data_IF_058260719552
#
_entry.id   IF_058260719552
#
_cell.length_a   1.000
_cell.length_b   1.000
_cell.length_c   1.000
_cell.angle_alpha   90.00
_cell.angle_beta   90.00
_cell.angle_gamma   90.00
#
_symmetry.space_group_name_H-M   'P 1'
#
loop_
_entity.id
_entity.type
_entity.pdbx_description
1 polymer ?
#
# COMPACT_ATOMS: atom_id res chain seq x y z
N UNK A 1 14.48 -22.12 13.75
CA UNK A 1 13.27 -23.01 13.27
C UNK A 1 12.86 -23.95 14.46
N UNK A 2 12.14 -23.88 15.25
CA UNK A 2 11.44 -24.79 16.09
C UNK A 2 10.87 -26.06 15.15
N UNK A 3 11.43 -27.38 14.95
CA UNK A 3 10.49 -28.02 14.14
C UNK A 3 9.83 -28.63 15.24
N UNK A 4 8.26 -28.23 15.74
CA UNK A 4 7.72 -29.30 16.63
C UNK A 4 6.32 -30.14 15.65
N UNK A 5 6.79 -30.38 14.67
CA UNK A 5 6.03 -30.57 13.64
C UNK A 5 5.45 -32.31 13.75
N UNK A 6 5.54 -33.14 15.05
CA UNK A 6 5.70 -34.32 15.67
C UNK A 6 4.94 -34.55 16.27
N UNK A 7 4.62 -33.13 17.35
CA UNK A 7 3.91 -32.85 18.70
C UNK A 7 2.47 -33.02 17.93
N UNK A 8 1.74 -33.73 19.14
CA UNK A 8 0.30 -33.51 19.34
C UNK A 8 -0.39 -32.19 19.87
N UNK A 9 -1.64 -31.26 19.29
CA UNK A 9 -2.39 -29.77 19.53
C UNK A 9 -2.27 -30.06 21.21
N UNK A 10 -2.53 -31.39 21.45
CA UNK A 10 -3.22 -31.49 22.90
C UNK A 10 -2.06 -31.05 23.73
N UNK A 11 -0.77 -31.91 23.50
CA UNK A 11 0.45 -31.69 24.12
C UNK A 11 1.33 -29.99 24.06
N UNK A 12 0.89 -29.36 23.54
CA UNK A 12 1.26 -28.53 23.32
C UNK A 12 0.98 -26.97 24.13
N UNK A 13 1.92 -26.55 24.53
CA UNK A 13 1.31 -25.41 26.48
C UNK A 13 1.57 -23.80 25.59
N UNK A 14 1.23 -23.43 26.54
CA UNK A 14 1.07 -21.84 26.55
C UNK A 14 2.21 -21.36 26.24
N UNK A 15 3.31 -22.11 27.06
CA UNK A 15 5.10 -21.65 27.08
C UNK A 15 5.68 -22.24 26.29
N UNK A 16 5.52 -23.06 25.24
CA UNK A 16 5.90 -23.80 24.20
C UNK A 16 5.53 -22.41 22.61
N UNK A 17 4.31 -21.90 23.13
CA UNK A 17 4.04 -20.91 22.44
C UNK A 17 4.38 -20.01 22.26
N UNK A 18 4.97 -19.47 23.42
CA UNK A 18 4.98 -18.17 24.12
C UNK A 18 7.13 -18.20 23.22
N UNK A 19 7.68 -19.60 23.95
CA UNK A 19 8.78 -19.92 23.50
C UNK A 19 9.13 -19.53 22.08
N UNK A 20 8.25 -20.39 20.88
CA UNK A 20 8.22 -19.97 19.03
C UNK A 20 7.88 -18.11 19.19
N UNK A 21 7.26 -17.45 20.18
CA UNK A 21 7.69 -15.88 19.73
C UNK A 21 8.51 -15.67 20.32
N UNK A 22 8.99 -15.57 21.57
CA UNK A 22 10.29 -15.10 22.26
C UNK A 22 11.09 -15.19 20.89
N UNK A 23 11.93 -16.34 20.87
CA UNK A 23 12.76 -16.80 20.14
C UNK A 23 12.48 -16.50 18.26
N UNK A 24 11.59 -16.21 17.93
CA UNK A 24 11.82 -15.78 16.28
C UNK A 24 12.62 -14.59 15.66
N UNK A 25 13.27 -14.02 16.74
CA UNK A 25 13.53 -13.19 16.53
C UNK A 25 13.34 -11.78 15.67
N UNK A 26 12.04 -11.68 15.93
CA UNK A 26 11.43 -10.50 14.78
C UNK A 26 10.66 -9.34 15.52
N UNK A 27 10.18 -8.51 15.14
CA UNK A 27 9.56 -7.35 15.46
C UNK A 27 7.83 -7.66 16.17
N UNK A 28 7.66 -7.07 17.16
CA UNK A 28 6.02 -6.72 17.45
C UNK A 28 5.13 -7.25 16.24
N UNK A 29 4.93 -6.59 14.97
CA UNK A 29 3.93 -7.06 14.31
C UNK A 29 4.05 -8.39 13.99
N UNK A 30 5.40 -8.87 13.79
CA UNK A 30 5.36 -10.41 13.24
C UNK A 30 4.46 -11.36 14.70
N UNK A 31 4.81 -11.02 16.13
CA UNK A 31 4.08 -11.69 16.95
C UNK A 31 3.08 -11.47 17.57
N UNK A 32 2.37 -10.52 17.18
CA UNK A 32 0.76 -9.95 16.82
C UNK A 32 0.16 -11.13 15.93
N UNK A 33 1.01 -11.17 15.06
CA UNK A 33 0.38 -11.85 13.49
C UNK A 33 0.53 -13.40 14.08
N UNK A 34 1.49 -14.10 14.84
CA UNK A 34 1.48 -15.25 15.51
C UNK A 34 0.74 -15.07 16.49
N UNK A 35 0.33 -14.34 17.07
CA UNK A 35 -0.47 -14.83 18.29
C UNK A 35 -2.00 -15.09 17.51
N UNK A 36 -2.59 -14.19 16.69
CA UNK A 36 -3.50 -13.76 15.88
C UNK A 36 -3.94 -15.37 15.28
N UNK A 37 -3.01 -16.17 14.56
CA UNK A 37 -2.86 -17.02 13.72
C UNK A 37 -3.32 -18.08 14.79
N UNK A 38 -1.79 -18.69 16.43
CA UNK A 38 -2.46 -19.38 17.21
C UNK A 38 -3.74 -19.27 17.27
N UNK A 39 -4.65 -17.68 17.85
CA UNK A 39 -5.65 -17.55 18.07
C UNK A 39 -7.30 -18.32 16.93
N UNK A 40 -6.60 -18.29 15.75
CA UNK A 40 -7.53 -18.99 14.64
C UNK A 40 -7.51 -20.36 14.69
N UNK A 41 -6.25 -20.92 14.81
CA UNK A 41 -6.13 -22.21 14.92
C UNK A 41 -7.00 -22.94 15.82
N UNK A 42 -6.72 -22.81 17.42
CA UNK A 42 -7.35 -22.88 18.48
C UNK A 42 -8.95 -22.57 18.13
N UNK A 43 -9.53 -21.39 17.56
CA UNK A 43 -10.73 -21.63 17.13
C UNK A 43 -11.45 -22.26 15.86
N UNK A 44 -10.75 -22.85 15.19
CA UNK A 44 -10.97 -24.29 14.58
C UNK A 44 -11.01 -25.25 14.99
N UNK A 45 -10.10 -25.74 15.93
CA UNK A 45 -9.33 -27.14 16.69
C UNK A 45 -10.53 -27.23 17.80
N UNK A 46 -11.18 -26.13 18.67
CA UNK A 46 -12.10 -26.26 19.74
C UNK A 46 -13.71 -26.36 19.20
N UNK A 47 -14.32 -26.63 18.07
CA UNK A 47 -15.44 -27.17 17.95
C UNK A 47 -15.00 -28.48 17.23
N UNK A 48 -14.06 -28.99 17.22
CA UNK A 48 -13.84 -30.18 17.00
C UNK A 48 -13.39 -31.21 17.42
N UNK A 49 -13.09 -30.91 18.89
CA UNK A 49 -12.97 -31.65 20.20
C UNK A 49 -11.29 -31.71 19.87
N UNK A 50 -10.60 -31.01 19.25
CA UNK A 50 -9.02 -31.41 19.28
C UNK A 50 -8.06 -30.70 20.09
N UNK A 51 -8.88 -29.77 20.72
CA UNK A 51 -8.34 -29.13 21.99
C UNK A 51 -9.05 -28.19 22.88
N UNK A 52 -9.41 -27.87 24.08
CA UNK A 52 -10.14 -27.73 25.24
C UNK A 52 -10.29 -26.05 25.38
N UNK A 53 -8.94 -25.50 25.04
CA UNK A 53 -8.57 -23.85 25.56
C UNK A 53 -8.06 -23.43 24.48
N UNK A 54 -8.12 -21.63 24.14
CA UNK A 54 -7.80 -21.35 23.01
C UNK A 54 -6.32 -20.35 23.73
N UNK A 55 -5.77 -21.25 23.23
CA UNK A 55 -3.98 -20.63 23.90
C UNK A 55 -3.35 -19.57 23.42
N UNK A 56 -4.04 -19.30 22.32
CA UNK A 56 -3.66 -18.29 21.54
C UNK A 56 -3.93 -16.92 22.11
N UNK A 57 -5.07 -17.25 23.12
CA UNK A 57 -5.31 -15.30 24.07
C UNK A 57 -4.26 -15.43 25.19
N UNK A 58 -3.72 -16.12 25.82
CA UNK A 58 -2.91 -16.27 26.36
C UNK A 58 -1.59 -15.80 26.26
N UNK A 59 -0.77 -15.89 24.64
CA UNK A 59 0.22 -15.24 24.50
C UNK A 59 0.65 -13.68 24.85
N UNK A 60 1.58 -13.40 24.96
CA UNK A 60 2.24 -11.76 25.05
C UNK A 60 2.65 -11.59 24.16
N UNK A 61 2.93 -10.53 23.37
CA UNK A 61 3.27 -10.07 22.30
C UNK A 61 4.23 -9.24 22.87
N UNK A 62 5.63 -9.21 22.74
CA UNK A 62 7.03 -8.48 23.20
C UNK A 62 7.32 -7.62 22.04
N UNK A 63 8.78 -7.46 21.94
CA UNK A 63 9.50 -6.68 20.75
C UNK A 63 8.89 -5.42 20.62
N UNK A 64 10.18 -4.98 19.48
CA UNK A 64 9.76 -3.55 19.32
C UNK A 64 8.89 -2.76 18.28
N UNK A 65 8.02 -1.88 18.45
CA UNK A 65 7.24 -1.43 17.21
C UNK A 65 8.09 -0.65 16.35
N UNK A 66 7.49 -1.46 14.91
CA UNK A 66 8.35 -0.67 13.70
C UNK A 66 8.50 0.45 13.76
N UNK A 67 9.18 1.16 12.58
CA UNK A 67 9.19 2.47 12.61
C UNK A 67 8.08 2.49 11.51
N UNK A 68 7.20 3.42 11.53
CA UNK A 68 6.25 3.74 10.23
C UNK A 68 6.65 4.21 8.88
N UNK A 69 6.28 3.64 7.95
CA UNK A 69 6.38 3.80 6.85
C UNK A 69 6.42 5.67 6.66
N UNK A 70 7.22 6.33 5.88
CA UNK A 70 7.13 7.62 5.81
C UNK A 70 7.01 7.57 3.85
N UNK A 71 6.19 8.95 3.85
CA UNK A 71 6.00 9.91 1.95
C UNK A 71 7.43 9.80 1.91
N UNK A 72 7.77 10.24 0.53
CA UNK A 72 8.63 11.43 0.15
C UNK A 72 8.70 12.78 0.53
N UNK A 73 9.44 13.32 1.32
CA UNK A 73 9.31 14.76 1.50
C UNK A 73 8.98 15.83 0.57
N UNK A 74 8.86 16.92 -0.02
CA UNK A 74 7.97 17.28 -0.58
C UNK A 74 9.32 18.03 -1.57
N UNK A 75 10.54 18.20 -1.14
CA UNK A 75 11.20 18.52 -2.45
C UNK A 75 11.83 17.53 -2.77
N UNK A 76 11.89 16.15 -2.37
CA UNK A 76 11.79 15.18 -3.12
C UNK A 76 10.75 14.97 -4.58
N UNK A 77 9.03 15.21 -4.08
CA UNK A 77 8.29 15.40 -4.94
C UNK A 77 8.47 16.21 -5.94
N UNK A 78 8.98 17.22 -5.71
CA UNK A 78 9.44 18.38 -6.38
C UNK A 78 10.71 18.18 -7.77
N UNK A 79 11.76 17.70 -6.98
CA UNK A 79 12.62 17.08 -7.80
C UNK A 79 12.42 15.80 -8.84
N UNK A 80 11.44 14.98 -8.47
CA UNK A 80 11.31 14.04 -9.25
C UNK A 80 9.61 15.03 -10.66
N UNK A 81 9.04 15.89 -9.76
CA UNK A 81 8.52 16.43 -11.23
C UNK A 81 9.21 17.09 -11.80
N UNK A 82 10.59 17.92 -11.24
CA UNK A 82 11.30 18.79 -12.58
C UNK A 82 11.63 17.98 -13.46
N UNK A 83 12.53 16.13 -13.19
CA UNK A 83 13.12 15.37 -13.64
C UNK A 83 11.98 14.68 -15.00
N UNK A 84 10.48 15.05 -14.67
CA UNK A 84 9.76 14.34 -15.75
C UNK A 84 10.64 14.69 -17.32
N UNK A 85 10.12 13.95 -18.11
CA UNK A 85 10.85 13.95 -19.40
C UNK A 85 12.13 13.92 -19.44
N UNK A 86 12.72 13.68 -18.93
CA UNK A 86 14.58 13.45 -18.67
C UNK A 86 14.69 12.60 -17.70
N UNK A 87 14.36 12.21 -16.68
CA UNK A 87 14.31 10.71 -16.09
C UNK A 87 13.48 9.53 -16.58
N UNK A 88 13.90 8.42 -16.68
CA UNK A 88 13.11 7.13 -17.31
C UNK A 88 12.25 7.32 -15.90
N UNK A 89 11.18 7.07 -16.28
CA UNK A 89 9.96 6.63 -15.27
C UNK A 89 9.95 7.42 -14.14
N UNK A 90 10.40 8.69 -14.30
CA UNK A 90 9.59 9.87 -13.02
C UNK A 90 8.81 10.26 -13.15
N UNK A 91 7.96 10.19 -14.44
CA UNK A 91 6.21 10.67 -14.95
C UNK A 91 5.63 9.67 -13.49
N UNK A 92 6.12 8.02 -14.09
CA UNK A 92 5.24 6.95 -13.53
C UNK A 92 5.51 6.73 -11.80
N UNK A 93 6.49 7.96 -11.38
CA UNK A 93 6.46 7.91 -9.91
C UNK A 93 5.82 8.89 -9.41
N UNK A 94 5.65 9.88 -10.41
CA UNK A 94 5.12 11.24 -10.06
C UNK A 94 3.52 10.96 -10.07
N UNK A 95 3.27 10.10 -10.74
CA UNK A 95 2.01 9.78 -10.91
C UNK A 95 0.94 9.16 -9.71
N UNK A 96 1.94 7.80 -9.25
CA UNK A 96 2.06 7.57 -8.22
C UNK A 96 2.18 8.20 -6.40
N UNK A 97 2.32 9.47 -6.78
CA UNK A 97 2.35 10.07 -5.85
C UNK A 97 1.16 11.11 -6.01
N UNK A 98 0.53 11.38 -6.81
CA UNK A 98 -0.39 12.33 -7.18
C UNK A 98 -1.91 10.74 -7.33
N UNK A 99 -1.81 9.91 -7.67
CA UNK A 99 -2.81 9.12 -7.73
C UNK A 99 -3.59 8.33 -6.32
N UNK A 100 -2.08 7.47 -5.45
CA UNK A 100 -2.08 7.09 -4.68
C UNK A 100 -2.80 5.70 -4.29
N UNK A 101 -2.27 5.16 -5.15
CA UNK A 101 -2.86 3.71 -5.11
C UNK A 101 -1.41 2.62 -5.17
N UNK A 102 -1.76 1.44 -4.07
CA UNK A 102 -1.19 0.86 -3.94
C UNK A 102 -0.09 0.25 -5.18
N UNK A 103 1.30 -0.14 -5.18
CA UNK A 103 2.11 -0.38 -6.10
C UNK A 103 1.45 -1.41 -7.44
N UNK A 104 0.32 -2.21 -6.88
CA UNK A 104 0.21 -3.30 -7.61
C UNK A 104 -0.86 -3.11 -8.29
N UNK A 105 -1.68 -2.22 -7.49
CA UNK A 105 -3.00 -1.45 -8.13
C UNK A 105 -2.66 -0.84 -9.03
N UNK A 106 -1.73 0.37 -8.85
CA UNK A 106 -1.34 1.46 -9.55
C UNK A 106 -0.63 0.72 -11.20
N UNK A 107 -0.14 -0.46 -10.84
CA UNK A 107 0.36 -1.07 -12.12
C UNK A 107 -0.37 -1.75 -12.96
N UNK A 108 -1.79 -1.93 -12.15
CA UNK A 108 -2.51 -3.15 -12.82
C UNK A 108 -3.73 -2.44 -13.22
N UNK A 109 -3.81 -1.12 -13.21
CA UNK A 109 -4.87 0.04 -14.14
C UNK A 109 -4.41 -0.42 -15.62
N UNK A 110 -5.70 -0.07 -16.05
CA UNK A 110 -5.89 -0.61 -17.51
C UNK A 110 -6.40 1.12 -17.93
N UNK A 111 -6.07 1.32 -19.34
CA UNK A 111 -6.74 2.63 -20.03
C UNK A 111 -8.68 2.51 -20.01
N UNK A 112 -9.14 1.14 -19.55
CA UNK A 112 -10.27 0.96 -19.61
C UNK A 112 -10.89 1.81 -18.45
N UNK A 113 -10.08 1.60 -17.42
CA UNK A 113 -10.58 2.33 -15.67
C UNK A 113 -10.38 3.60 -15.78
N UNK A 114 -10.02 4.43 -17.00
CA UNK A 114 -9.59 6.13 -17.53
C UNK A 114 -11.23 6.21 -17.66
N UNK A 115 -11.98 7.10 -17.07
CA UNK A 115 -13.17 7.90 -17.59
C UNK A 115 -12.03 9.15 -17.68
N UNK A 116 -12.43 9.29 -19.58
CA UNK A 116 -11.45 10.64 -19.97
C UNK A 116 -12.55 12.07 -19.56
N UNK A 117 -13.70 11.89 -19.72
CA UNK A 117 -14.62 12.86 -19.22
C UNK A 117 -14.84 13.55 -17.90
N UNK A 118 -14.58 12.41 -17.39
CA UNK A 118 -14.21 12.95 -15.82
C UNK A 118 -12.82 13.08 -15.26
N UNK A 119 -11.90 12.55 -16.07
CA UNK A 119 -10.40 12.68 -15.62
C UNK A 119 -10.07 12.00 -14.19
N UNK A 120 -10.94 10.61 -14.04
CA UNK A 120 -10.57 9.86 -13.16
C UNK A 120 -10.19 8.50 -13.60
N UNK A 121 -9.52 7.74 -12.77
CA UNK A 121 -9.46 6.15 -12.52
C UNK A 121 -10.32 5.32 -11.80
N UNK A 122 -11.06 4.47 -12.17
CA UNK A 122 -11.86 3.28 -11.14
C UNK A 122 -11.76 1.61 -11.22
N UNK A 123 -10.84 2.08 -10.29
CA UNK A 123 -9.95 0.44 -9.85
C UNK A 123 -9.52 0.50 -8.50
N UNK A 124 -8.69 -0.54 -8.04
CA UNK A 124 -8.26 -0.91 -6.68
C UNK A 124 -9.07 -2.65 -6.89
N UNK A 125 -7.85 -3.16 -6.25
CA UNK A 125 -7.73 -4.48 -6.44
C UNK A 125 -7.87 -5.34 -4.51
N UNK A 126 -8.83 -6.23 -3.97
CA UNK A 126 -7.80 -7.06 -3.01
C UNK A 126 -8.75 -7.10 -1.99
N UNK A 127 -9.01 -5.39 -1.35
CA UNK A 127 -9.61 -5.46 -0.17
C UNK A 127 -11.49 -4.97 -0.81
N UNK A 128 -12.43 -5.09 -0.03
CA UNK A 128 -13.77 -4.59 -0.25
C UNK A 128 -13.96 -2.94 0.24
N UNK A 129 -12.83 -2.74 0.70
CA UNK A 129 -12.67 -1.13 0.84
C UNK A 129 -11.80 -0.44 -0.16
N UNK A 130 -11.10 -1.20 -1.22
CA UNK A 130 -10.69 -0.50 -2.36
C UNK A 130 -10.81 -1.10 -3.34
N UNK A 131 -11.91 -1.84 -3.56
CA UNK A 131 -12.55 -2.38 -4.80
C UNK A 131 -13.15 -1.12 -5.43
N UNK A 132 -13.34 -0.65 -6.90
CA UNK A 132 -14.11 0.04 -7.99
C UNK A 132 -13.84 1.91 -7.22
N UNK A 133 -12.48 1.76 -6.07
CA UNK A 133 -12.52 3.09 -5.97
C UNK A 133 -12.21 4.20 -7.12
N UNK A 134 -12.81 6.01 -7.04
CA UNK A 134 -12.83 6.64 -7.66
C UNK A 134 -10.97 7.23 -7.20
N UNK A 135 -10.54 7.50 -8.55
CA UNK A 135 -9.48 8.47 -7.85
C UNK A 135 -9.33 9.47 -9.49
N UNK A 136 -9.77 10.90 -8.87
CA UNK A 136 -9.88 11.89 -9.78
C UNK A 136 -8.33 12.25 -9.99
N UNK A 137 -8.19 12.26 -11.73
CA UNK A 137 -6.37 13.06 -11.56
C UNK A 137 -6.02 14.75 -11.50
N UNK A 138 -5.42 14.80 -10.72
CA UNK A 138 -5.11 16.23 -10.50
C UNK A 138 -4.40 16.74 -11.73
N UNK A 139 -4.44 18.29 -11.54
CA UNK A 139 -3.93 18.91 -12.98
C UNK A 139 -2.62 18.73 -13.27
N UNK A 140 -1.66 18.45 -12.27
CA UNK A 140 -0.57 17.79 -12.27
C UNK A 140 0.38 17.39 -12.95
N UNK A 141 -0.46 16.08 -12.59
CA UNK A 141 -0.18 14.98 -13.65
C UNK A 141 -1.17 14.49 -14.71
N UNK A 142 -2.43 15.16 -15.28
CA UNK A 142 -3.00 15.18 -16.36
C UNK A 142 -2.54 15.05 -17.65
N UNK A 143 -1.41 16.23 -17.84
CA UNK A 143 -0.58 16.07 -18.97
C UNK A 143 -0.14 14.66 -19.43
N UNK A 144 0.66 14.05 -18.16
CA UNK A 144 1.26 12.33 -18.49
C UNK A 144 -0.24 12.11 -18.60
N UNK A 145 -1.28 11.44 -18.01
CA UNK A 145 -1.81 10.66 -17.74
C UNK A 145 -2.36 10.75 -19.57
N UNK A 146 -3.01 12.05 -19.87
CA UNK A 146 -2.92 12.05 -21.39
C UNK A 146 -2.51 11.78 -22.15
N UNK A 147 -1.19 11.57 -22.13
CA UNK A 147 -0.34 11.26 -23.34
C UNK A 147 -0.56 9.70 -22.89
N UNK A 148 -0.01 9.41 -21.75
CA UNK A 148 0.32 7.61 -21.24
C UNK A 148 -1.18 6.90 -22.02
N UNK A 149 -2.49 7.57 -22.50
CA UNK A 149 -3.88 6.94 -22.28
C UNK A 149 -3.66 7.22 -24.28
N UNK A 150 -3.09 8.35 -24.59
CA UNK A 150 -3.55 8.71 -26.35
C UNK A 150 -3.23 7.82 -26.82
N UNK A 151 -3.92 7.36 -27.70
CA UNK A 151 -4.74 6.92 -28.74
C UNK A 151 -4.59 5.11 -28.36
N UNK A 152 -5.03 4.64 -27.38
CA UNK A 152 -5.38 3.40 -26.40
C UNK A 152 -6.75 3.18 -26.57
N UNK A 153 -7.25 2.05 -26.24
CA UNK A 153 -8.21 1.53 -26.26
C UNK A 153 -8.40 0.82 -24.91
N UNK A 154 -7.21 0.30 -24.81
CA UNK A 154 -7.07 -1.04 -23.49
C UNK A 154 -5.77 -1.15 -23.74
N UNK A 155 -5.15 -1.95 -22.38
CA UNK A 155 -4.06 -2.48 -22.11
C UNK A 155 -3.33 -1.39 -21.11
N UNK A 156 -2.34 -2.07 -20.52
CA UNK A 156 -1.70 -1.26 -19.42
C UNK A 156 -1.85 0.08 -19.81
N UNK A 157 -1.99 1.04 -18.51
CA UNK A 157 -1.59 2.73 -18.60
C UNK A 157 0.02 2.56 -18.17
N UNK A 158 0.36 1.77 -16.99
CA UNK A 158 1.82 2.11 -16.59
C UNK A 158 2.67 0.46 -17.13
N UNK A 159 2.82 0.72 -18.35
CA UNK A 159 3.94 -0.30 -18.97
C UNK A 159 5.11 -0.44 -19.19
N UNK A 160 6.08 -1.37 -19.39
CA UNK A 160 7.23 -1.33 -19.80
C UNK A 160 7.90 -0.79 -20.80
N UNK A 161 8.78 -1.03 -21.07
CA UNK A 161 9.40 -0.62 -22.70
C UNK A 161 8.97 -1.60 -23.74
N UNK A 162 8.62 -2.90 -23.41
CA UNK A 162 7.81 -3.57 -23.76
C UNK A 162 6.61 -3.43 -24.55
N UNK A 163 5.87 -2.62 -23.86
CA UNK A 163 4.65 -2.58 -23.89
C UNK A 163 3.62 -3.27 -22.82
N UNK A 164 4.39 -4.32 -22.24
CA UNK A 164 3.71 -5.22 -21.10
C UNK A 164 3.48 -4.51 -19.77
N UNK A 165 2.44 -4.84 -19.12
CA UNK A 165 2.55 -4.88 -18.31
C UNK A 165 3.62 -4.64 -16.95
N UNK A 166 4.30 -3.49 -16.58
CA UNK A 166 5.43 -3.61 -15.81
C UNK A 166 5.04 -4.69 -14.53
N UNK A 167 6.34 -5.16 -14.36
CA UNK A 167 6.21 -6.00 -12.92
C UNK A 167 6.72 -5.13 -11.05
N UNK A 168 6.10 -5.50 -10.48
CA UNK A 168 6.44 -4.81 -9.41
C UNK A 168 7.86 -4.98 -8.90
N UNK A 169 9.05 -5.39 -9.53
CA UNK A 169 10.38 -5.91 -9.39
C UNK A 169 10.82 -4.69 -9.89
N UNK A 170 10.54 -4.88 -11.42
CA UNK A 170 11.04 -3.78 -12.09
C UNK A 170 10.40 -2.43 -12.12
N UNK A 171 9.40 -2.41 -11.82
CA UNK A 171 8.90 -0.96 -10.93
C UNK A 171 9.60 -0.47 -9.70
N UNK A 172 9.78 -1.56 -8.92
CA UNK A 172 10.94 -1.01 -7.36
C UNK A 172 12.02 -0.72 -8.09
N UNK A 173 12.68 -0.98 -9.02
CA UNK A 173 14.36 -0.68 -9.47
C UNK A 173 14.54 0.41 -10.39
N UNK A 174 12.60 0.58 -10.83
CA UNK A 174 12.40 2.14 -11.72
C UNK A 174 12.85 3.26 -10.19
N UNK A 175 11.70 2.73 -9.39
CA UNK A 175 11.29 4.08 -8.30
C UNK A 175 12.47 4.09 -7.41
N UNK A 176 14.00 3.28 -7.52
CA UNK A 176 15.25 3.22 -6.79
C UNK A 176 15.66 4.28 -8.04
N UNK A 177 15.77 4.11 -9.03
CA UNK A 177 16.94 4.55 -10.14
C UNK A 177 16.30 6.38 -10.21
N UNK A 178 15.04 6.62 -10.35
CA UNK A 178 14.51 7.69 -10.19
C UNK A 178 14.91 8.68 -8.71
N UNK A 179 14.80 7.81 -7.59
CA UNK A 179 15.34 8.78 -6.66
C UNK A 179 16.77 9.22 -6.57
N UNK A 180 17.51 8.15 -6.73
CA UNK A 180 19.27 8.47 -7.22
C UNK A 180 19.77 9.28 -8.37
N UNK A 181 18.85 9.33 -9.48
CA UNK A 181 19.20 10.40 -10.47
C UNK A 181 18.62 11.90 -9.67
N UNK A 182 17.19 11.46 -8.75
CA UNK A 182 17.07 12.76 -8.55
C UNK A 182 17.84 13.42 -6.78
N UNK A 183 18.78 12.64 -6.47
CA UNK A 183 19.75 13.37 -5.47
C UNK A 183 19.03 12.80 -4.11
N UNK A 184 17.64 11.95 -4.18
CA UNK A 184 16.69 11.91 -2.89
C UNK A 184 17.41 10.98 -2.32
N UNK A 185 18.20 11.34 -1.01
CA UNK A 185 18.52 9.95 -0.11
C UNK A 185 17.95 9.23 0.25
N UNK A 186 18.03 7.71 -0.13
CA UNK A 186 17.39 6.89 0.33
C UNK A 186 18.38 5.74 1.09
N UNK A 187 18.54 5.61 1.94
CA UNK A 187 19.44 5.03 2.82
C UNK A 187 18.91 3.23 3.48
N UNK A 188 19.58 2.48 3.58
CA UNK A 188 19.14 1.13 4.01
C UNK A 188 19.20 1.78 5.58
N UNK A 189 17.98 0.84 6.00
CA UNK A 189 17.86 0.69 7.27
C UNK A 189 17.88 -0.46 7.78
N UNK A 190 18.03 -0.38 9.03
CA UNK A 190 18.07 -2.11 9.87
C UNK A 190 17.22 -2.38 10.48
N UNK A 191 16.20 -3.14 10.68
CA UNK A 191 15.27 -2.45 11.89
C UNK A 191 15.11 -4.24 12.10
N UNK A 192 15.00 -4.60 13.41
CA UNK A 192 14.96 -6.18 13.77
C UNK A 192 15.06 -7.27 12.84
N UNK A 193 16.67 -6.94 12.24
CA UNK A 193 17.79 -8.08 11.83
C UNK A 193 16.63 -8.22 10.28
N UNK A 194 16.11 -7.02 10.13
CA UNK A 194 15.96 -7.19 8.33
C UNK A 194 16.14 -5.43 7.93
N UNK A 195 16.80 -5.85 6.56
CA UNK A 195 17.71 -4.46 6.12
C UNK A 195 16.30 -4.07 4.70
N UNK A 196 16.17 -2.73 4.84
CA UNK A 196 14.99 -1.97 4.11
C UNK A 196 15.37 -0.67 3.93
N UNK A 197 15.16 -0.56 2.63
CA UNK A 197 15.08 0.98 1.95
C UNK A 197 14.28 1.82 3.01
N UNK A 198 14.67 3.21 3.39
CA UNK A 198 13.44 3.88 3.95
C UNK A 198 12.11 4.46 3.15
N UNK A 199 12.29 4.81 1.82
CA UNK A 199 11.52 4.92 0.41
C UNK A 199 11.66 3.72 -0.05
N UNK A 200 10.08 3.29 -0.38
CA UNK A 200 9.39 2.19 -1.34
C UNK A 200 8.57 2.87 -1.94
N UNK A 201 8.53 2.17 -3.44
CA UNK A 201 7.08 2.27 -4.10
C UNK A 201 5.33 2.59 -3.48
N UNK A 202 5.41 1.70 -2.33
CA UNK A 202 4.69 2.32 -1.25
C UNK A 202 4.65 3.93 -0.46
N UNK A 203 5.94 3.95 -0.14
CA UNK A 203 6.34 5.62 -0.05
C UNK A 203 5.15 6.79 -0.85
N UNK A 204 5.02 6.72 -1.72
CA UNK A 204 4.56 7.43 -2.95
C UNK A 204 3.09 7.32 -2.72
N UNK A 205 2.15 6.28 -1.78
CA UNK A 205 1.07 6.27 -1.35
C UNK A 205 0.71 7.19 -0.48
N UNK A 206 1.65 6.97 0.76
CA UNK A 206 2.16 7.96 2.45
C UNK A 206 2.00 9.11 1.42
N UNK A 207 2.99 9.32 0.87
CA UNK A 207 3.04 10.95 0.02
C UNK A 207 1.93 11.17 -0.52
N UNK A 208 0.81 10.56 -1.11
CA UNK A 208 -0.83 11.43 -1.38
C UNK A 208 -1.35 11.49 -0.02
N UNK A 209 -1.30 10.68 0.62
CA UNK A 209 -1.84 10.96 2.03
C UNK A 209 -1.92 11.90 2.70
N UNK A 210 0.00 12.40 2.56
CA UNK A 210 0.17 13.81 3.04
C UNK A 210 -0.17 14.58 2.26
N UNK A 211 0.26 15.15 1.11
CA UNK A 211 -0.56 16.23 0.59
C UNK A 211 -1.52 16.04 0.23
N UNK A 212 -2.74 15.37 0.52
CA UNK A 212 -3.87 15.39 0.97
C UNK A 212 -4.43 16.27 2.16
N UNK A 213 -3.61 15.92 3.52
CA UNK A 213 -3.83 16.29 4.54
C UNK A 213 -3.97 17.88 4.45
N UNK A 214 -3.12 18.82 3.58
CA UNK A 214 -2.51 19.85 3.67
C UNK A 214 -3.10 20.77 2.41
N UNK A 215 -4.40 20.02 1.57
CA UNK A 215 -5.16 21.02 0.76
C UNK A 215 -6.87 20.86 1.62
N UNK A 216 -7.57 22.01 1.47
CA UNK A 216 -9.38 21.78 2.09
C UNK A 216 -9.99 21.11 1.63
N UNK A 217 -10.68 20.34 2.10
CA UNK A 217 -11.76 19.47 1.66
C UNK A 217 -11.96 18.90 2.75
N UNK A 218 -13.25 17.87 2.93
CA UNK A 218 -13.83 16.81 3.77
C UNK A 218 -13.24 15.49 4.03
N UNK A 219 -12.71 15.64 5.29
CA UNK A 219 -11.84 13.84 5.49
C UNK A 219 -12.58 12.96 5.00
N UNK A 220 -14.09 13.25 4.51
CA UNK A 220 -14.74 11.45 4.06
C UNK A 220 -14.17 11.81 2.58
N UNK A 221 -14.06 12.90 2.06
CA UNK A 221 -13.53 12.62 0.05
C UNK A 221 -12.31 12.80 0.12
N UNK A 222 -11.34 12.70 1.09
CA UNK A 222 -9.78 12.26 1.67
C UNK A 222 -9.93 10.87 1.68
N UNK A 223 -10.50 10.20 2.46
CA UNK A 223 -10.59 8.82 2.87
C UNK A 223 -10.98 7.92 1.47
N UNK A 224 -11.64 8.34 0.76
CA UNK A 224 -12.23 7.85 -0.68
C UNK A 224 -11.17 7.81 -1.25
N UNK A 225 -10.61 8.91 -1.67
CA UNK A 225 -9.34 8.60 -2.27
C UNK A 225 -8.34 7.87 -2.17
N UNK A 226 -8.04 7.93 -0.79
CA UNK A 226 -6.95 6.76 -0.43
C UNK A 226 -7.55 5.68 -0.51
N UNK A 227 -8.68 4.97 -0.30
CA UNK A 227 -9.33 3.70 -0.22
C UNK A 227 -8.69 2.98 1.21
N UNK A 228 -9.15 3.85 2.26
CA UNK A 228 -8.70 4.20 3.82
C UNK A 228 -10.08 4.16 4.69
N UNK A 229 -11.21 2.41 4.49
CA UNK A 229 -12.32 2.60 5.27
C UNK A 229 -12.44 2.14 6.51
N UNK A 230 -13.05 2.45 7.31
CA UNK A 230 -13.76 1.35 8.94
C UNK A 230 -14.45 1.21 8.09
N UNK A 231 -15.32 -0.47 8.21
CA UNK A 231 -16.16 -0.66 8.29
C UNK A 231 -17.49 0.08 8.33
N UNK A 232 -17.45 0.94 9.24
CA UNK A 232 -18.61 1.47 9.86
C UNK A 232 -18.82 3.17 8.76
N UNK A 233 -17.71 3.39 8.07
CA UNK A 233 -17.77 4.27 7.17
C UNK A 233 -18.67 4.21 5.77
N UNK A 234 -18.50 2.21 5.15
CA UNK A 234 -18.96 1.93 4.36
C UNK A 234 -19.99 2.34 4.23
N UNK A 235 -20.94 2.49 5.46
CA UNK A 235 -22.71 2.57 5.63
C UNK A 235 -23.11 4.27 4.94
N UNK A 236 -22.00 5.27 4.48
CA UNK A 236 -22.58 6.61 3.91
C UNK A 236 -21.94 6.97 2.25
N UNK A 237 -21.54 5.66 1.64
CA UNK A 237 -21.07 5.46 0.47
C UNK A 237 -21.83 6.17 -0.53
N UNK A 238 -23.09 6.15 -0.35
CA UNK A 238 -23.87 6.88 -1.64
C UNK A 238 -24.05 7.97 -2.01
N UNK A 239 -23.31 8.81 -1.37
CA UNK A 239 -23.10 10.24 -2.11
C UNK A 239 -21.79 10.97 -2.35
N UNK A 240 -20.82 10.40 -2.76
CA UNK A 240 -19.63 11.20 -3.43
C UNK A 240 -19.53 11.01 -4.97
N UNK A 241 -19.63 12.78 -4.63
CA UNK A 241 -19.82 13.27 -6.10
C UNK A 241 -18.42 13.33 -6.60
N UNK A 242 -18.20 12.93 -7.76
CA UNK A 242 -17.32 13.25 -8.96
C UNK A 242 -16.56 14.92 -8.31
N UNK A 243 -17.51 15.66 -8.60
CA UNK A 243 -16.99 17.46 -8.01
C UNK A 243 -16.22 17.29 -6.51
N UNK A 244 -16.80 16.71 -5.81
CA UNK A 244 -15.93 16.89 -4.36
C UNK A 244 -14.70 16.02 -4.11
N UNK A 245 -14.67 14.79 -5.06
CA UNK A 245 -13.36 14.04 -5.14
C UNK A 245 -12.25 15.21 -6.21
N UNK A 246 -12.87 15.92 -6.96
CA UNK A 246 -11.73 16.95 -7.76
C UNK A 246 -11.51 18.09 -7.06
N UNK A 247 -12.43 18.87 -6.47
CA UNK A 247 -12.09 19.96 -5.54
C UNK A 247 -10.34 19.63 -5.03
N UNK A 248 -10.67 18.05 -4.40
CA UNK A 248 -9.18 17.51 -3.84
C UNK A 248 -7.99 17.19 -4.35
N UNK A 249 -8.67 16.94 -5.67
CA UNK A 249 -7.40 16.59 -6.48
C UNK A 249 -6.71 18.08 -7.06
N UNK A 250 -7.38 18.77 -7.24
CA UNK A 250 -7.46 20.10 -8.01
C UNK A 250 -6.45 20.97 -7.43
N UNK A 251 -6.68 21.10 -5.74
CA UNK A 251 -6.12 21.68 -4.62
C UNK A 251 -4.34 21.01 -4.58
N UNK A 252 -4.13 19.85 -4.97
CA UNK A 252 -2.80 19.25 -4.97
C UNK A 252 -1.58 19.63 -6.22
#
# INVERSE_FOLDING_TARGET
>A
MCIRDSQKLSDITVDDLQECMDTCGKGKRTQENMKALAGLMYKYAIPRNMAKLNMGQYLIVGGEAGVGKEGLPLDAVQAIEEAVGTVPWADYILCQCYLGFRPSEFLSLDVKDYNRQERAFVGGAKTDAGRDRIVTVSPKIQPIVDRLVKDKISGPVFCGKDGAQMSIASYRSAFYAVLDACGVDNPVLEENGTKRRKYTPHSCRHTFATLMKRVPGADKDKLELIGHTSPEMLRHYQDVSFEDLRRVTDAL
#
